data_IF_921694644683
#
_entry.id   IF_921694644683
#
_cell.length_a   1.000
_cell.length_b   1.000
_cell.length_c   1.000
_cell.angle_alpha   90.00
_cell.angle_beta   90.00
_cell.angle_gamma   90.00
#
_symmetry.space_group_name_H-M   'P 1'
#
loop_
_entity.id
_entity.type
_entity.pdbx_description
1 polymer ?
#
# COMPACT_ATOMS: atom_id res chain seq x y z
N UNK A 1 -24.34 14.26 47.35
CA UNK A 1 -24.57 14.05 46.07
C UNK A 1 -23.00 13.29 45.55
N UNK A 2 -22.99 11.89 45.62
CA UNK A 2 -21.63 11.12 45.94
C UNK A 2 -20.94 11.33 44.05
N UNK A 3 -19.30 12.12 43.96
CA UNK A 3 -18.55 11.67 42.65
C UNK A 3 -18.12 10.19 42.61
N UNK A 4 -18.49 9.12 42.35
CA UNK A 4 -17.86 8.02 41.67
C UNK A 4 -16.29 8.37 40.74
N UNK A 5 -15.41 8.38 41.73
CA UNK A 5 -14.28 7.87 40.75
C UNK A 5 -14.00 6.37 40.12
N UNK A 6 -14.37 6.46 38.83
CA UNK A 6 -13.95 5.37 37.98
C UNK A 6 -11.92 5.07 37.73
N UNK A 7 -11.44 3.84 39.12
CA UNK A 7 -10.77 3.46 38.84
C UNK A 7 -10.08 2.70 37.26
N UNK A 8 -9.41 2.70 36.56
CA UNK A 8 -9.18 1.97 35.27
C UNK A 8 -7.70 1.35 36.08
N UNK A 9 -7.93 0.03 36.06
CA UNK A 9 -6.78 -0.85 36.62
C UNK A 9 -6.27 -1.54 35.33
N UNK A 10 -5.56 -1.03 34.82
CA UNK A 10 -4.67 -1.41 33.50
C UNK A 10 -3.83 -2.89 33.98
N UNK A 11 -4.66 -3.72 33.82
CA UNK A 11 -3.75 -5.28 34.38
C UNK A 11 -2.35 -4.96 33.39
N UNK A 12 -1.50 -5.60 34.38
CA UNK A 12 -0.28 -5.90 33.50
C UNK A 12 -0.11 -6.78 32.89
N UNK A 13 0.53 -6.03 31.70
CA UNK A 13 0.77 -7.65 30.66
C UNK A 13 1.89 -7.62 31.04
N UNK A 14 2.10 -9.29 30.35
CA UNK A 14 3.24 -9.97 31.11
C UNK A 14 4.09 -9.80 30.03
N UNK A 15 6.04 -9.94 30.59
CA UNK A 15 7.00 -9.59 29.28
C UNK A 15 6.81 -10.33 28.33
N UNK A 16 6.39 -11.10 27.95
CA UNK A 16 5.91 -12.21 26.86
C UNK A 16 4.88 -11.34 26.06
N UNK A 17 4.02 -10.80 26.53
CA UNK A 17 3.14 -9.55 25.83
C UNK A 17 3.86 -8.33 25.00
N UNK A 18 4.36 -7.61 26.50
CA UNK A 18 5.73 -6.79 25.84
C UNK A 18 6.48 -6.81 24.33
N UNK A 19 6.74 -8.11 24.36
CA UNK A 19 7.84 -8.73 23.75
C UNK A 19 7.49 -8.85 22.23
N UNK A 20 5.97 -9.29 22.20
CA UNK A 20 5.10 -9.75 21.16
C UNK A 20 4.93 -8.72 20.62
N UNK A 21 4.04 -7.26 21.85
CA UNK A 21 4.14 -5.96 21.32
C UNK A 21 5.57 -5.11 20.32
N UNK A 22 6.81 -5.54 21.10
CA UNK A 22 7.76 -4.92 20.53
C UNK A 22 8.04 -5.48 19.24
N UNK A 23 8.44 -7.06 19.21
CA UNK A 23 8.71 -7.58 18.23
C UNK A 23 7.64 -7.44 16.69
N UNK A 24 6.28 -6.99 16.86
CA UNK A 24 5.64 -6.74 15.96
C UNK A 24 5.92 -5.63 15.20
N UNK A 25 6.33 -4.14 16.31
CA UNK A 25 7.15 -2.87 16.14
C UNK A 25 8.49 -3.25 14.55
N UNK A 26 8.79 -4.29 14.49
CA UNK A 26 9.67 -4.27 13.49
C UNK A 26 9.34 -4.89 11.84
N UNK A 27 8.41 -5.46 12.08
CA UNK A 27 7.76 -5.82 10.89
C UNK A 27 6.91 -4.59 10.28
N UNK A 28 6.00 -3.58 11.39
CA UNK A 28 5.32 -2.59 10.61
C UNK A 28 6.25 -1.54 10.61
N UNK A 29 8.40 -1.27 10.75
CA UNK A 29 8.73 -0.32 10.33
C UNK A 29 8.75 -0.39 8.52
N UNK A 30 8.51 -1.29 7.89
CA UNK A 30 8.91 -1.39 6.38
C UNK A 30 7.45 -1.60 5.82
N UNK A 31 7.58 -0.81 4.64
CA UNK A 31 6.64 -0.21 3.79
C UNK A 31 7.13 -0.37 2.19
N UNK A 32 6.41 -0.30 1.51
CA UNK A 32 6.33 -0.62 0.11
C UNK A 32 6.44 1.01 -0.49
N UNK A 33 7.26 1.80 -1.42
CA UNK A 33 7.45 2.60 -1.84
C UNK A 33 6.95 2.31 -3.53
N UNK A 34 5.76 2.93 -3.98
CA UNK A 34 5.33 3.08 -5.00
C UNK A 34 5.88 4.05 -6.36
N UNK A 35 7.02 4.62 -5.56
CA UNK A 35 7.83 5.80 -6.33
C UNK A 35 8.80 4.96 -6.87
N UNK A 36 9.85 4.20 -5.83
CA UNK A 36 10.85 3.67 -6.60
C UNK A 36 10.79 2.27 -6.59
N UNK A 37 9.72 1.95 -6.27
CA UNK A 37 9.14 -0.22 -6.70
C UNK A 37 9.88 -0.95 -5.30
N UNK A 38 10.25 -0.40 -4.28
CA UNK A 38 11.38 -0.88 -3.28
C UNK A 38 10.90 -0.85 -2.12
N UNK A 39 10.55 -2.25 -1.27
CA UNK A 39 10.15 -1.92 -0.05
C UNK A 39 11.82 -0.73 1.31
N UNK A 40 11.12 -0.19 1.98
CA UNK A 40 11.49 0.78 2.77
C UNK A 40 11.98 0.52 4.49
N UNK A 41 12.76 0.66 4.97
CA UNK A 41 12.54 0.56 6.42
C UNK A 41 12.49 1.99 7.13
N UNK A 42 11.39 2.53 7.37
CA UNK A 42 10.63 4.27 8.19
C UNK A 42 11.89 4.61 9.21
N UNK A 43 12.77 4.01 9.82
CA UNK A 43 14.10 4.60 10.48
C UNK A 43 15.20 5.41 10.02
N UNK A 44 14.76 4.39 8.19
CA UNK A 44 16.31 5.12 7.45
C UNK A 44 15.57 6.20 6.88
N UNK A 45 16.92 7.12 6.57
CA UNK A 45 16.83 8.79 5.83
C UNK A 45 16.34 8.65 4.61
N UNK A 46 16.50 7.28 3.89
CA UNK A 46 15.73 6.64 2.46
C UNK A 46 14.43 6.62 2.76
N UNK A 47 14.45 5.82 3.56
CA UNK A 47 12.69 5.36 4.30
C UNK A 47 12.08 6.64 4.57
N UNK A 48 12.30 7.57 5.43
CA UNK A 48 10.99 8.82 6.01
C UNK A 48 11.31 9.23 4.78
N UNK A 49 12.07 10.07 3.92
CA UNK A 49 12.06 10.82 2.77
C UNK A 49 10.54 10.06 1.75
N UNK A 50 10.54 8.48 1.76
CA UNK A 50 9.50 7.71 0.70
C UNK A 50 8.71 7.57 1.68
N UNK A 51 8.43 7.48 2.54
CA UNK A 51 6.75 7.41 3.65
C UNK A 51 5.96 7.80 3.05
N UNK A 52 6.13 8.90 2.33
CA UNK A 52 4.55 9.87 1.75
C UNK A 52 4.19 8.88 0.15
N UNK A 53 5.31 7.90 0.04
CA UNK A 53 4.96 7.48 -1.35
C UNK A 53 4.57 5.77 -0.57
N UNK A 54 4.19 6.06 0.55
CA UNK A 54 3.75 4.39 0.74
C UNK A 54 2.28 4.22 0.30
N UNK A 55 2.28 2.64 0.14
CA UNK A 55 1.32 2.12 -0.92
C UNK A 55 -0.14 2.07 0.95
N UNK A 56 0.27 2.22 1.75
CA UNK A 56 -0.98 2.11 2.99
C UNK A 56 -1.26 3.35 3.21
N UNK A 57 -0.41 4.72 2.80
CA UNK A 57 -0.45 5.88 2.84
C UNK A 57 0.54 6.42 3.63
N UNK A 58 1.20 7.80 3.28
CA UNK A 58 2.20 8.27 4.42
C UNK A 58 1.12 9.59 5.11
N UNK A 59 1.25 9.73 6.49
CA UNK A 59 0.90 10.23 7.55
C UNK A 59 1.11 11.70 7.61
N UNK A 60 0.88 12.53 6.62
CA UNK A 60 0.78 14.21 6.57
C UNK A 60 -0.46 14.45 6.04
N UNK A 61 -0.76 15.35 6.53
CA UNK A 61 -2.30 15.84 6.62
C UNK A 61 -2.69 16.79 5.71
N UNK A 62 -3.83 16.47 4.32
CA UNK A 62 -4.26 17.80 4.16
C UNK A 62 -3.81 19.04 2.91
N UNK A 63 -4.65 19.02 2.04
CA UNK A 63 -3.93 20.21 1.09
C UNK A 63 -2.86 20.34 -0.06
N UNK A 64 -1.96 21.14 -0.02
CA UNK A 64 -0.83 20.79 -1.67
C UNK A 64 -0.56 19.47 -1.62
N UNK A 65 -0.62 18.76 -0.07
CA UNK A 65 0.16 17.34 -0.31
C UNK A 65 -0.67 16.28 -0.34
N UNK A 66 -1.79 16.44 -0.38
CA UNK A 66 -2.84 15.21 -1.18
C UNK A 66 -3.00 15.56 -2.38
N UNK A 67 -2.50 16.47 -2.57
CA UNK A 67 -2.83 17.24 -4.32
C UNK A 67 -1.17 16.31 -5.07
N UNK A 68 0.07 16.97 -4.60
CA UNK A 68 1.22 16.33 -4.82
C UNK A 68 1.06 14.34 -4.83
N UNK A 69 0.46 13.86 -3.87
CA UNK A 69 0.09 11.86 -3.38
C UNK A 69 -0.69 11.90 -4.21
N UNK A 70 -1.22 12.26 -5.09
CA UNK A 70 -2.67 12.25 -5.90
C UNK A 70 -2.16 12.38 -7.48
N UNK A 71 -0.59 13.27 -7.66
CA UNK A 71 -0.13 13.79 -8.79
C UNK A 71 0.74 12.27 -9.22
N UNK A 72 1.54 11.95 -8.26
CA UNK A 72 1.85 10.85 -8.31
C UNK A 72 1.81 9.21 -8.05
N UNK A 73 0.06 9.13 -7.91
CA UNK A 73 0.02 7.96 -7.51
C UNK A 73 -0.27 7.73 -9.76
N UNK A 74 -0.88 9.27 -10.10
CA UNK A 74 -1.25 8.79 -11.65
C UNK A 74 -0.11 8.97 -11.74
N UNK A 75 1.42 9.46 -12.04
CA UNK A 75 2.49 9.19 -12.82
C UNK A 75 2.97 8.09 -12.85
N UNK A 76 3.50 7.65 -11.20
CA UNK A 76 4.61 6.84 -10.55
C UNK A 76 3.70 5.35 -10.32
N UNK A 77 2.59 5.53 -9.52
CA UNK A 77 1.80 4.82 -8.66
C UNK A 77 0.68 3.58 -10.06
N UNK A 78 0.51 4.08 -11.17
CA UNK A 78 0.20 3.72 -12.55
C UNK A 78 0.87 2.57 -12.74
N UNK A 79 2.26 3.08 -12.66
CA UNK A 79 3.24 1.91 -13.26
C UNK A 79 3.96 1.49 -12.44
N UNK A 80 3.55 1.43 -11.26
CA UNK A 80 3.90 0.56 -9.75
C UNK A 80 3.02 -0.72 -10.06
N UNK A 81 1.45 -0.36 -10.24
CA UNK A 81 0.80 -1.38 -9.87
C UNK A 81 0.63 -2.13 -11.46
N UNK A 82 0.68 -1.58 -12.79
CA UNK A 82 1.26 -2.67 -13.46
C UNK A 82 1.93 -3.55 -13.32
N UNK A 83 3.38 -2.97 -12.88
CA UNK A 83 4.17 -3.63 -12.56
C UNK A 83 4.15 -5.00 -11.49
N UNK A 84 3.25 -4.15 -10.62
CA UNK A 84 3.04 -5.37 -9.69
C UNK A 84 2.05 -6.71 -9.74
N UNK A 85 1.21 -6.37 -11.32
CA UNK A 85 0.38 -7.17 -12.00
C UNK A 85 1.34 -8.23 -12.93
N UNK A 86 2.34 -7.67 -13.28
CA UNK A 86 3.25 -7.94 -14.01
C UNK A 86 2.87 -7.62 -15.23
N UNK A 87 2.63 -6.91 -15.71
CA UNK A 87 2.86 -5.30 -16.75
C UNK A 87 4.29 -5.03 -16.74
N UNK A 88 5.58 -5.77 -17.69
CA UNK A 88 6.82 -5.37 -17.47
C UNK A 88 6.96 -3.75 -18.10
N UNK A 89 6.07 -3.79 -20.08
CA UNK A 89 6.96 -3.39 -20.83
C UNK A 89 5.55 -2.02 -21.24
N UNK A 90 4.52 -2.23 -19.96
CA UNK A 90 3.39 -1.13 -20.51
C UNK A 90 3.78 0.37 -20.26
N UNK A 91 3.83 0.91 -21.50
CA UNK A 91 3.87 2.52 -21.96
C UNK A 91 2.38 3.45 -21.91
N UNK A 92 2.55 3.43 -20.68
CA UNK A 92 0.97 3.97 -20.11
C UNK A 92 1.76 5.80 -20.16
N UNK A 93 1.34 6.55 -20.65
CA UNK A 93 1.65 7.92 -20.78
C UNK A 93 1.04 8.70 -19.81
N UNK A 94 1.02 9.35 -18.43
CA UNK A 94 0.43 9.69 -17.37
C UNK A 94 0.69 11.18 -18.37
N UNK A 95 -0.70 12.02 -17.15
CA UNK A 95 -2.14 11.37 -16.20
C UNK A 95 -3.32 10.58 -17.25
N UNK A 96 -3.46 9.64 -17.06
CA UNK A 96 -4.56 9.44 -17.07
C UNK A 96 -4.77 8.65 -18.87
N UNK A 97 -4.77 9.76 -19.55
CA UNK A 97 -5.26 9.02 -21.07
C UNK A 97 -3.90 8.57 -21.89
N UNK A 98 -3.89 7.70 -22.16
CA UNK A 98 -3.82 7.08 -23.87
C UNK A 98 -3.86 5.30 -23.97
N UNK A 99 -3.58 5.07 -25.26
CA UNK A 99 -3.27 4.25 -25.92
C UNK A 99 -2.56 3.07 -25.29
N UNK A 100 -2.89 1.89 -25.03
CA UNK A 100 -1.52 0.92 -24.51
C UNK A 100 -1.91 0.31 -23.11
N UNK A 101 -2.89 0.92 -22.32
CA UNK A 101 -3.42 0.11 -21.12
C UNK A 101 -4.19 -1.25 -21.77
N UNK A 102 -3.36 -2.15 -20.55
CA UNK A 102 -4.17 -3.36 -20.96
C UNK A 102 -5.88 -3.57 -20.80
N UNK A 103 -5.72 -3.87 -21.37
CA UNK A 103 -7.65 -4.33 -21.63
C UNK A 103 -8.02 -4.99 -19.82
N UNK A 104 -9.51 -4.52 -19.75
CA UNK A 104 -10.11 -5.04 -18.84
C UNK A 104 -9.88 -5.83 -18.07
N UNK A 105 -9.93 -7.12 -18.78
CA UNK A 105 -10.36 -8.39 -18.50
C UNK A 105 -8.18 -9.15 -18.55
N UNK A 106 -7.66 -8.66 -18.99
CA UNK A 106 -6.12 -8.69 -18.58
C UNK A 106 -5.83 -8.43 -17.53
N UNK A 107 -6.37 -6.76 -16.81
CA UNK A 107 -6.11 -6.12 -15.46
C UNK A 107 -6.30 -7.29 -14.58
N UNK A 108 -8.02 -7.83 -14.77
CA UNK A 108 -8.83 -8.68 -13.69
C UNK A 108 -8.58 -9.76 -14.08
N UNK A 109 -7.78 -10.52 -14.58
CA UNK A 109 -7.37 -11.58 -15.11
C UNK A 109 -6.14 -11.77 -14.17
N UNK A 110 -4.97 -10.85 -14.21
CA UNK A 110 -3.57 -10.92 -13.92
C UNK A 110 -4.02 -10.93 -12.32
N UNK A 111 -4.57 -9.70 -11.83
CA UNK A 111 -5.01 -9.48 -10.30
C UNK A 111 -5.63 -11.13 -9.28
N UNK A 112 -6.64 -11.35 -10.11
CA UNK A 112 -6.52 -13.08 -10.24
C UNK A 112 -6.14 -14.02 -9.91
N UNK A 113 -5.14 -14.00 -10.63
CA UNK A 113 -3.69 -15.47 -10.61
C UNK A 113 -2.63 -14.91 -9.85
N UNK A 114 -2.58 -13.10 -9.60
CA UNK A 114 -1.52 -13.17 -8.32
C UNK A 114 -2.10 -13.11 -6.76
N UNK A 115 -3.53 -12.71 -6.89
CA UNK A 115 -4.54 -12.83 -5.20
C UNK A 115 -4.50 -14.36 -4.95
N UNK A 116 -4.53 -15.10 -6.14
CA UNK A 116 -4.41 -16.60 -5.66
C UNK A 116 -3.30 -17.28 -5.08
N UNK A 117 -2.09 -16.71 -5.78
CA UNK A 117 -0.96 -16.83 -5.64
C UNK A 117 -0.20 -16.28 -3.90
N UNK A 118 -0.68 -15.49 -3.45
CA UNK A 118 -0.08 -14.59 -2.69
C UNK A 118 -1.24 -14.96 -1.06
N UNK A 119 -2.68 -15.22 -1.44
CA UNK A 119 -3.36 -15.26 -0.60
C UNK A 119 -2.90 -15.90 0.83
N UNK A 120 -2.71 -15.23 1.66
CA UNK A 120 -2.64 -15.72 3.13
C UNK A 120 -3.14 -16.73 3.34
N UNK A 121 -4.55 -17.13 3.30
CA UNK A 121 -5.39 -18.40 3.50
C UNK A 121 -4.52 -19.42 3.05
N UNK A 122 -3.67 -19.51 1.30
CA UNK A 122 -3.17 -20.77 1.06
C UNK A 122 -1.75 -20.64 1.42
N UNK A 123 -1.29 -19.98 2.28
CA UNK A 123 0.20 -19.70 2.62
C UNK A 123 1.10 -18.76 1.95
N UNK A 124 0.05 -18.01 1.40
CA UNK A 124 0.91 -16.89 0.57
C UNK A 124 1.38 -16.07 1.52
N UNK A 125 2.48 -14.93 0.86
CA UNK A 125 3.10 -13.93 1.29
C UNK A 125 1.86 -12.44 1.64
N UNK A 126 1.24 -12.37 2.68
CA UNK A 126 0.46 -11.24 3.48
C UNK A 126 0.86 -9.78 2.78
N UNK A 127 2.54 -9.80 2.50
CA UNK A 127 3.12 -7.80 2.00
C UNK A 127 2.89 -8.13 0.88
N UNK A 128 3.42 -9.47 -0.08
CA UNK A 128 2.90 -9.29 -1.40
C UNK A 128 1.52 -9.27 -1.96
N UNK A 129 0.66 -10.15 -1.01
CA UNK A 129 -0.64 -9.61 -1.31
C UNK A 129 -1.48 -8.50 -1.16
N UNK A 130 -0.62 -7.87 -0.24
CA UNK A 130 -1.46 -6.33 0.09
C UNK A 130 -0.55 -4.98 -1.10
N UNK A 131 0.36 -5.77 -1.69
CA UNK A 131 1.04 -4.89 -2.66
C UNK A 131 -0.20 -5.50 -3.88
N UNK A 132 -0.57 -6.43 -3.90
CA UNK A 132 -1.53 -6.95 -4.98
C UNK A 132 -2.69 -5.80 -4.96
N UNK A 133 -3.18 -6.35 -3.88
CA UNK A 133 -4.63 -5.69 -3.70
C UNK A 133 -4.49 -3.83 -3.95
N UNK A 134 -3.43 -3.08 -3.34
CA UNK A 134 -3.41 -1.68 -3.47
C UNK A 134 -3.37 -1.72 -5.32
N UNK A 135 -2.56 -2.48 -5.58
CA UNK A 135 -2.39 -2.23 -7.32
C UNK A 135 -3.85 -2.49 -8.50
N UNK A 136 -4.71 -3.41 -8.02
CA UNK A 136 -6.12 -3.41 -8.57
C UNK A 136 -6.51 -2.69 -7.98
N UNK A 137 -6.46 -1.77 -6.99
CA UNK A 137 -7.47 -0.58 -6.64
C UNK A 137 -6.76 0.66 -7.49
N UNK A 138 -5.91 0.90 -7.29
CA UNK A 138 -5.13 1.98 -8.25
C UNK A 138 -5.51 1.57 -9.61
N UNK A 139 -5.50 0.67 -10.41
CA UNK A 139 -5.92 0.63 -11.85
C UNK A 139 -7.22 0.95 -11.98
N UNK A 140 -8.08 0.56 -11.11
CA UNK A 140 -9.67 0.12 -10.92
C UNK A 140 -9.94 1.98 -11.24
N UNK A 141 -9.24 2.77 -10.18
CA UNK A 141 -9.73 4.33 -10.31
C UNK A 141 -9.13 4.90 -11.26
N UNK A 142 -8.13 4.59 -12.12
CA UNK A 142 -7.33 5.55 -13.04
C UNK A 142 -7.58 5.00 -14.35
N UNK A 143 -7.98 4.22 -14.62
CA UNK A 143 -8.08 3.31 -16.23
C UNK A 143 -9.47 4.04 -16.55
N UNK A 144 -9.15 4.52 -18.04
CA UNK A 144 -10.00 5.04 -18.66
C UNK A 144 -11.36 4.15 -18.98
N UNK A 145 -12.50 4.64 -18.87
CA UNK A 145 -13.86 4.26 -19.62
C UNK A 145 -13.75 3.99 -20.71
N UNK A 146 -13.89 2.48 -21.48
CA UNK A 146 -14.30 2.31 -22.32
C UNK A 146 -15.47 3.46 -23.16
N UNK A 147 -15.08 4.47 -23.57
CA UNK A 147 -16.10 5.16 -24.12
C UNK A 147 -16.37 5.68 -25.47
#
# INVERSE_FOLDING_TARGET
MRTQQVRITFASATREAIRWALDLGGVADRFFCFACGHDHRGGTAIGRDHKRYSIEGGHESGGIFSDLREFYLQTKGIAAALRILGFEDVRVHPPRFGRGWPSKAAIESAYRARARKFHPDRGGDPDEFRKVQWAIEVLRRYRPTDR
#
